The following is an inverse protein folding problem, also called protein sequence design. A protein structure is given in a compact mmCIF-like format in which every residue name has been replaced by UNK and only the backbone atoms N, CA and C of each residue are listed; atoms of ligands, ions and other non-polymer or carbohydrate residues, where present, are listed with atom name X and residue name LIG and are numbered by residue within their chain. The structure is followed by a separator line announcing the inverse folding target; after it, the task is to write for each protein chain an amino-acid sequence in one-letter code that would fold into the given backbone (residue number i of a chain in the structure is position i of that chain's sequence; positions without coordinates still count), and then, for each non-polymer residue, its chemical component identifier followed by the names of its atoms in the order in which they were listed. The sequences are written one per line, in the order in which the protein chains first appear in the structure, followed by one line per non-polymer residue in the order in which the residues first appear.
data_IF_970288950370
#
_entry.id   IF_970288950370
#
_cell.length_a   1.000
_cell.length_b   1.000
_cell.length_c   1.000
_cell.angle_alpha   90.00
_cell.angle_beta   90.00
_cell.angle_gamma   90.00
#
_symmetry.space_group_name_H-M   'P 1'
#
loop_
_entity.id
_entity.type
_entity.pdbx_description
1 polymer ?
#
# COMPACT_ATOMS: atom_id res chain seq x y z
N UNK A 1 -17.49 -28.11 -10.69
CA UNK A 1 -16.75 -27.35 -11.16
C UNK A 1 -16.41 -25.81 -10.85
N UNK A 2 -15.31 -25.63 -10.60
CA UNK A 2 -15.37 -24.00 -10.12
C UNK A 2 -15.38 -23.02 -11.18
N UNK A 3 -16.56 -21.90 -10.96
CA UNK A 3 -16.86 -21.64 -12.14
C UNK A 3 -16.27 -19.93 -11.38
N UNK A 4 -16.06 -18.78 -12.37
CA UNK A 4 -15.56 -17.48 -12.31
C UNK A 4 -16.54 -16.70 -10.99
N UNK A 5 -17.82 -17.59 -11.33
CA UNK A 5 -19.30 -16.76 -10.24
C UNK A 5 -19.45 -17.91 -8.77
N UNK A 6 -18.54 -18.57 -8.66
CA UNK A 6 -18.41 -19.15 -7.29
C UNK A 6 -18.34 -18.21 -6.43
N UNK A 7 -19.00 -18.51 -5.20
CA UNK A 7 -19.03 -17.95 -4.01
C UNK A 7 -17.84 -18.11 -3.01
N UNK A 8 -16.80 -17.44 -3.02
CA UNK A 8 -15.19 -17.55 -2.12
C UNK A 8 -15.57 -16.86 -1.07
N UNK A 9 -14.77 -17.81 0.12
CA UNK A 9 -14.93 -17.18 1.29
C UNK A 9 -13.74 -16.10 1.10
N UNK A 10 -13.27 -14.98 1.81
CA UNK A 10 -12.80 -14.25 1.42
C UNK A 10 -11.90 -13.67 2.55
N UNK A 11 -10.60 -13.43 2.96
CA UNK A 11 -10.16 -12.39 4.26
C UNK A 11 -9.21 -11.28 3.67
N UNK A 12 -9.39 -10.02 3.99
CA UNK A 12 -8.57 -9.10 3.80
C UNK A 12 -8.05 -8.45 5.07
N UNK A 13 -6.45 -8.88 5.25
CA UNK A 13 -6.22 -8.44 6.52
C UNK A 13 -5.62 -6.89 6.44
N UNK A 14 -5.39 -6.23 7.75
CA UNK A 14 -5.43 -4.57 7.37
C UNK A 14 -4.29 -4.28 8.75
N UNK A 15 -4.04 -2.68 8.74
CA UNK A 15 -3.61 -2.40 10.27
C UNK A 15 -4.72 -2.18 10.69
N UNK A 16 -3.93 -2.29 12.08
CA UNK A 16 -5.07 -2.31 13.13
C UNK A 16 -5.39 -0.92 13.60
N UNK A 17 -6.82 -0.33 13.76
CA UNK A 17 -6.84 0.74 13.76
C UNK A 17 -7.73 1.33 12.04
N UNK A 18 -7.51 0.41 11.08
CA UNK A 18 -8.62 0.31 10.18
C UNK A 18 -9.23 -0.28 9.75
N UNK A 19 -9.55 -1.35 10.76
CA UNK A 19 -10.20 -2.22 9.94
C UNK A 19 -12.07 -1.92 9.58
N UNK A 20 -12.47 -0.27 10.15
CA UNK A 20 -13.82 0.32 9.87
C UNK A 20 -13.72 1.19 8.83
N UNK A 21 -12.44 0.97 8.34
CA UNK A 21 -12.00 1.77 6.76
C UNK A 21 -12.37 0.83 5.97
N UNK A 22 -11.39 0.04 5.71
CA UNK A 22 -11.56 -1.39 5.29
C UNK A 22 -13.08 -2.40 5.14
N UNK A 23 -13.78 -1.95 5.97
CA UNK A 23 -15.16 -2.63 6.05
C UNK A 23 -15.67 -1.70 4.97
N UNK A 24 -15.70 -0.37 5.26
CA UNK A 24 -16.37 0.60 4.19
C UNK A 24 -15.83 0.38 2.51
N UNK A 25 -14.53 0.43 2.25
CA UNK A 25 -13.98 -0.41 1.16
C UNK A 25 -14.44 -1.21 0.78
N UNK A 26 -14.74 -2.29 1.12
CA UNK A 26 -15.24 -3.86 0.75
C UNK A 26 -16.62 -4.08 0.58
N UNK A 27 -17.44 -2.94 1.28
CA UNK A 27 -18.84 -2.75 1.24
C UNK A 27 -19.11 -1.74 -0.25
N UNK A 28 -18.11 -1.13 -0.55
CA UNK A 28 -18.14 0.02 -1.50
C UNK A 28 -17.86 -0.77 -2.68
N UNK A 29 -17.37 -1.85 -2.83
CA UNK A 29 -16.52 -2.84 -4.13
C UNK A 29 -17.71 -3.94 -4.04
N UNK A 30 -18.60 -3.93 -3.37
CA UNK A 30 -19.70 -4.92 -3.37
C UNK A 30 -19.71 -6.38 -2.78
N UNK A 31 -19.10 -6.37 -1.71
CA UNK A 31 -18.44 -7.32 -0.51
C UNK A 31 -19.76 -8.00 0.09
N UNK A 32 -19.61 -9.34 -0.15
CA UNK A 32 -20.98 -9.88 0.48
C UNK A 32 -20.43 -10.40 2.34
N UNK A 33 -21.39 -10.20 3.07
CA UNK A 33 -21.05 -11.21 4.57
C UNK A 33 -20.05 -10.38 4.85
N UNK A 34 -19.71 -9.31 5.03
CA UNK A 34 -18.68 -8.19 5.59
C UNK A 34 -18.81 -8.31 7.18
N UNK A 35 -17.50 -8.94 7.51
CA UNK A 35 -17.70 -9.39 9.34
C UNK A 35 -15.94 -8.72 9.57
N UNK A 36 -16.42 -7.54 10.36
CA UNK A 36 -14.71 -6.83 10.99
C UNK A 36 -14.33 -8.46 12.10
N UNK A 37 -13.30 -8.28 11.83
CA UNK A 37 -12.34 -9.19 12.83
C UNK A 37 -11.08 -8.05 13.33
N UNK A 38 -9.81 -8.70 14.48
CA UNK A 38 -9.16 -7.70 14.60
C UNK A 38 -8.07 -7.94 13.54
N UNK A 39 -7.94 -7.06 12.97
CA UNK A 39 -6.14 -6.81 12.09
C UNK A 39 -7.05 -7.35 10.63
N UNK A 40 -8.57 -8.04 10.54
CA UNK A 40 -8.87 -8.13 9.09
C UNK A 40 -10.23 -8.18 8.94
N UNK A 41 -11.22 -8.40 8.09
CA UNK A 41 -12.15 -8.34 7.62
C UNK A 41 -12.15 -9.81 6.46
N UNK A 42 -13.60 -10.26 7.50
CA UNK A 42 -13.63 -11.42 6.13
C UNK A 42 -15.37 -10.90 5.18
N UNK A 43 -15.08 -11.70 4.29
CA UNK A 43 -16.14 -11.46 3.41
C UNK A 43 -16.43 -12.82 2.24
N UNK A 44 -17.29 -12.06 1.66
CA UNK A 44 -17.75 -13.16 0.23
C UNK A 44 -18.00 -12.64 -0.87
N UNK A 45 -17.16 -13.41 -1.74
CA UNK A 45 -17.48 -12.68 -3.26
C UNK A 45 -17.00 -13.79 -3.98
N UNK A 46 -17.13 -13.27 -5.77
CA UNK A 46 -16.73 -13.83 -6.64
C UNK A 46 -15.15 -14.01 -6.87
N UNK A 47 -14.81 -14.41 -7.80
CA UNK A 47 -13.57 -13.94 -8.74
C UNK A 47 -13.10 -12.61 -9.28
N UNK A 48 -14.42 -12.16 -9.62
CA UNK A 48 -14.13 -11.03 -10.26
C UNK A 48 -14.09 -9.97 -9.23
N UNK A 49 -14.47 -9.83 -8.00
CA UNK A 49 -14.39 -9.23 -7.03
C UNK A 49 -12.84 -9.65 -6.12
N UNK A 50 -12.75 -10.58 -6.26
CA UNK A 50 -11.35 -11.14 -5.49
C UNK A 50 -10.35 -10.08 -6.05
N UNK A 51 -10.49 -10.43 -7.85
CA UNK A 51 -9.78 -9.30 -8.83
C UNK A 51 -9.63 -8.09 -8.08
N UNK A 52 -10.97 -7.66 -8.63
CA UNK A 52 -11.03 -6.03 -8.05
C UNK A 52 -10.30 -5.35 -6.79
N UNK A 53 -10.48 -6.26 -5.71
CA UNK A 53 -9.97 -6.22 -4.82
C UNK A 53 -8.75 -5.65 -4.44
N UNK A 54 -7.93 -6.68 -5.06
CA UNK A 54 -6.15 -6.76 -5.13
C UNK A 54 -5.82 -5.03 -6.21
N UNK A 55 -7.03 -4.62 -6.80
CA UNK A 55 -6.88 -3.32 -7.32
C UNK A 55 -7.28 -1.71 -6.87
N UNK A 56 -8.26 -2.23 -5.96
CA UNK A 56 -8.84 -1.24 -5.06
C UNK A 56 -8.88 -0.94 -3.98
N UNK A 57 -8.32 -1.98 -2.79
CA UNK A 57 -8.84 -2.29 -1.34
C UNK A 57 -7.05 -1.17 -1.61
N UNK A 58 -7.07 0.40 -0.40
CA UNK A 58 -5.97 0.87 -0.26
C UNK A 58 -5.52 0.50 1.39
N UNK A 59 -6.46 0.29 2.02
CA UNK A 59 -6.02 -0.03 3.66
C UNK A 59 -5.79 -1.48 3.61
N UNK A 60 -6.21 -2.68 2.34
CA UNK A 60 -5.70 -3.89 3.13
C UNK A 60 -4.40 -4.16 2.70
N UNK A 61 -3.80 -4.66 3.73
CA UNK A 61 -2.40 -5.53 3.72
C UNK A 61 -2.00 -7.08 2.37
N UNK A 62 -2.98 -7.97 2.63
CA UNK A 62 -3.45 -9.26 1.77
C UNK A 62 -4.44 -9.21 1.45
N UNK A 63 -5.23 -9.89 0.08
CA UNK A 63 -6.24 -10.79 0.37
C UNK A 63 -6.06 -11.67 -0.19
N UNK A 64 -6.78 -12.73 0.81
CA UNK A 64 -6.68 -13.90 1.03
C UNK A 64 -7.82 -15.02 0.98
N UNK A 65 -7.61 -16.04 -0.02
CA UNK A 65 -8.89 -16.80 -0.63
C UNK A 65 -8.55 -18.15 0.27
N UNK A 66 -9.43 -18.49 1.20
CA UNK A 66 -9.70 -19.26 2.73
C UNK A 66 -9.82 -20.91 1.45
N UNK A 67 -9.37 -21.64 1.78
CA UNK A 67 -8.90 -22.46 1.47
C UNK A 67 -9.39 -24.01 2.14
N UNK A 68 -8.78 -23.41 3.67
CA UNK A 68 -9.32 -24.99 4.70
C UNK A 68 -9.63 -24.17 6.23
N UNK A 69 -10.24 -24.66 7.13
CA UNK A 69 -10.18 -23.93 8.23
C UNK A 69 -10.64 -25.11 9.38
N UNK A 70 -9.91 -25.05 10.72
CA UNK A 70 -10.37 -26.61 11.66
C UNK A 70 -9.61 -25.95 13.01
N UNK A 71 -10.53 -26.59 13.68
CA UNK A 71 -10.06 -26.42 15.22
C UNK A 71 -8.88 -27.04 15.44
N UNK A 72 -7.54 -27.09 16.42
CA UNK A 72 -6.66 -27.89 15.78
C UNK A 72 -6.47 -27.98 17.62
N UNK A 73 -6.03 -29.15 18.09
CA UNK A 73 -5.47 -29.78 19.51
C UNK A 73 -3.89 -29.69 19.61
N UNK A 74 -2.94 -30.44 18.09
CA UNK A 74 -2.32 -30.18 18.53
C UNK A 74 -0.86 -29.98 16.86
N UNK A 75 0.03 -30.14 16.82
CA UNK A 75 1.04 -30.44 15.91
C UNK A 75 0.48 -31.09 14.68
N UNK A 76 -0.31 -32.18 14.76
CA UNK A 76 -0.51 -33.08 14.31
C UNK A 76 -1.64 -33.04 13.17
N UNK A 77 -2.56 -31.77 14.23
CA UNK A 77 -4.07 -31.65 13.03
C UNK A 77 -3.66 -30.04 12.50
N UNK A 78 -2.54 -30.05 12.52
CA UNK A 78 -2.21 -28.72 11.61
C UNK A 78 -1.45 -29.49 10.04
N UNK A 79 -0.90 -30.45 10.24
CA UNK A 79 0.05 -31.14 9.28
C UNK A 79 -1.25 -31.75 8.49
N UNK A 80 -2.00 -32.64 9.22
CA UNK A 80 -3.47 -33.18 8.67
C UNK A 80 -3.86 -32.64 7.71
N UNK A 81 -4.48 -31.15 8.63
CA UNK A 81 -4.67 -30.60 7.67
C UNK A 81 -4.58 -29.45 6.79
N UNK A 82 -3.02 -29.51 6.56
CA UNK A 82 -2.51 -28.81 5.21
C UNK A 82 -2.26 -30.11 4.06
N UNK A 83 -2.69 -31.26 4.61
CA UNK A 83 -2.46 -32.55 3.77
C UNK A 83 -3.82 -32.72 3.61
N UNK A 84 -5.11 -32.10 3.70
CA UNK A 84 -6.35 -32.30 3.13
C UNK A 84 -6.60 -31.59 2.31
N UNK A 85 -5.94 -30.09 1.68
CA UNK A 85 -6.02 -29.54 0.65
C UNK A 85 -5.57 -30.08 -0.13
N UNK A 86 -5.83 -30.42 -1.83
CA UNK A 86 -6.25 -31.42 -2.99
C UNK A 86 -4.91 -29.67 -3.79
N UNK A 87 -3.68 -29.69 -3.26
CA UNK A 87 -2.71 -28.50 -3.73
C UNK A 87 -2.66 -28.96 -5.36
N UNK A 88 -2.42 -29.92 -5.99
CA UNK A 88 -2.12 -30.37 -7.25
C UNK A 88 -3.80 -29.75 -7.95
N UNK A 89 -4.79 -29.60 -7.53
CA UNK A 89 -6.05 -29.25 -8.43
C UNK A 89 -6.01 -27.45 -8.21
N UNK A 90 -5.12 -26.84 -7.14
CA UNK A 90 -5.04 -25.71 -7.15
C UNK A 90 -3.72 -24.70 -7.74
N UNK A 91 -2.56 -25.53 -8.03
CA UNK A 91 -1.78 -24.89 -8.58
C UNK A 91 -0.31 -26.19 -9.46
N UNK A 92 0.36 -25.91 -10.10
CA UNK A 92 1.03 -27.22 -11.07
C UNK A 92 2.55 -26.78 -10.25
N UNK A 93 2.98 -28.50 -9.81
CA UNK A 93 3.75 -28.91 -9.25
C UNK A 93 5.59 -28.23 -9.69
N UNK A 94 5.66 -27.41 -10.79
CA UNK A 94 6.72 -26.66 -10.76
C UNK A 94 6.96 -25.46 -10.71
N UNK A 95 5.85 -24.84 -9.54
CA UNK A 95 5.59 -23.65 -9.15
C UNK A 95 6.35 -23.87 -7.79
N UNK A 96 6.52 -22.74 -7.58
CA UNK A 96 7.34 -22.16 -5.80
C UNK A 96 6.92 -22.00 -4.93
N UNK A 97 6.80 -21.97 -4.10
CA UNK A 97 5.91 -21.87 -3.07
C UNK A 97 6.87 -21.45 -1.78
N UNK A 98 6.34 -20.55 -0.94
CA UNK A 98 6.34 -19.72 0.39
C UNK A 98 5.31 -20.24 1.17
N UNK A 99 5.21 -20.31 2.54
CA UNK A 99 4.54 -19.97 4.05
C UNK A 99 4.96 -18.99 4.25
N UNK A 100 3.85 -18.07 4.66
CA UNK A 100 3.75 -16.79 5.60
C UNK A 100 2.84 -17.22 7.07
N UNK A 101 3.16 -16.99 8.03
CA UNK A 101 2.12 -17.45 9.05
C UNK A 101 2.08 -16.34 10.34
N UNK A 102 0.77 -15.82 10.65
CA UNK A 102 0.61 -15.40 11.61
C UNK A 102 0.01 -15.97 12.52
N UNK A 103 0.26 -16.35 14.17
CA UNK A 103 0.53 -17.47 14.91
C UNK A 103 0.49 -16.64 16.65
N UNK A 104 -0.81 -16.60 17.04
CA UNK A 104 -1.10 -16.73 18.47
C UNK A 104 -1.79 -17.58 18.74
N UNK A 105 -1.20 -18.49 19.40
CA UNK A 105 -1.32 -19.97 20.34
C UNK A 105 -0.66 -20.37 21.22
N UNK A 106 -1.05 -21.00 22.29
CA UNK A 106 -0.16 -21.79 23.15
C UNK A 106 0.33 -23.04 22.61
N UNK A 107 -0.59 -23.39 21.63
CA UNK A 107 0.21 -25.15 20.71
C UNK A 107 1.03 -24.51 20.01
N UNK A 108 0.91 -23.20 19.23
CA UNK A 108 2.29 -22.72 18.31
C UNK A 108 3.24 -21.97 18.94
N UNK A 109 4.40 -22.12 19.54
CA UNK A 109 5.00 -20.74 20.05
C UNK A 109 5.86 -19.80 19.10
N UNK A 110 6.28 -20.72 17.91
CA UNK A 110 6.94 -20.01 17.11
C UNK A 110 6.09 -20.20 15.68
N UNK A 111 5.84 -18.82 14.98
CA UNK A 111 5.19 -18.75 13.60
C UNK A 111 6.26 -19.86 12.41
N UNK A 112 7.33 -19.53 12.60
CA UNK A 112 8.14 -19.92 12.15
C UNK A 112 8.04 -21.47 11.89
N UNK A 113 8.56 -22.24 12.98
CA UNK A 113 7.97 -23.72 13.20
C UNK A 113 6.32 -23.83 12.49
N UNK A 114 5.47 -23.33 12.80
CA UNK A 114 3.93 -23.61 12.04
C UNK A 114 4.31 -23.36 10.62
N UNK A 115 5.11 -22.24 9.92
CA UNK A 115 5.04 -22.49 8.75
C UNK A 115 5.40 -23.47 8.02
N UNK A 116 6.84 -23.91 8.66
CA UNK A 116 7.49 -25.13 8.31
C UNK A 116 6.67 -26.10 8.17
N UNK A 117 5.92 -26.47 9.06
CA UNK A 117 5.10 -27.48 9.53
C UNK A 117 4.07 -27.72 8.19
N UNK A 118 3.57 -26.73 7.77
CA UNK A 118 2.50 -26.32 6.99
C UNK A 118 3.37 -26.50 5.34
N UNK A 119 4.73 -26.07 5.07
CA UNK A 119 5.15 -26.32 4.19
C UNK A 119 5.51 -28.17 3.87
N UNK A 120 6.32 -29.08 5.03
CA UNK A 120 6.22 -30.08 4.75
C UNK A 120 4.66 -30.55 4.23
N UNK A 121 3.71 -30.77 4.56
CA UNK A 121 2.42 -30.93 4.68
C UNK A 121 1.84 -30.72 3.07
N UNK A 122 2.15 -29.83 2.85
CA UNK A 122 1.90 -29.52 1.23
C UNK A 122 2.88 -29.84 0.19
N UNK A 123 4.49 -30.35 0.81
CA UNK A 123 5.47 -30.82 0.22
C UNK A 123 4.80 -32.82 -0.48
N UNK A 124 4.49 -33.28 1.04
CA UNK A 124 4.44 -34.55 1.09
C UNK A 124 3.04 -34.87 0.48
N UNK A 125 2.38 -33.98 0.44
CA UNK A 125 0.60 -34.28 -0.56
C UNK A 125 1.22 -34.32 -1.57
N UNK A 126 1.86 -32.85 -2.47
CA UNK A 126 2.48 -33.20 -3.56
C UNK A 126 3.55 -34.22 -4.09
N UNK A 127 4.03 -35.02 -3.28
CA UNK A 127 4.85 -36.29 -3.26
C UNK A 127 4.08 -37.22 -3.46
N UNK A 128 3.11 -37.27 -2.79
CA UNK A 128 2.59 -38.64 -2.33
C UNK A 128 1.19 -38.58 -3.72
N UNK A 129 0.85 -37.69 -4.42
CA UNK A 129 0.13 -37.52 -5.90
C UNK A 129 0.68 -37.82 -6.95
N UNK A 130 1.86 -37.31 -6.93
CA UNK A 130 2.61 -36.97 -8.18
C UNK A 130 4.39 -37.16 -8.50
N UNK A 131 4.53 -38.06 -6.87
CA UNK A 131 6.25 -38.08 -7.13
C UNK A 131 7.13 -37.11 -6.50
N UNK A 132 6.82 -35.86 -7.03
CA UNK A 132 7.58 -34.63 -7.60
C UNK A 132 6.99 -34.02 -5.92
N UNK A 133 8.07 -32.84 -5.54
CA UNK A 133 7.42 -31.46 -4.95
C UNK A 133 7.75 -30.54 -5.53
N UNK A 134 7.13 -29.08 -5.01
CA UNK A 134 7.59 -27.96 -5.59
C UNK A 134 8.61 -27.71 -4.64
N UNK A 135 9.33 -26.57 -5.05
CA UNK A 135 10.86 -25.93 -4.89
C UNK A 135 10.10 -24.60 -4.31
N UNK A 136 10.88 -24.45 -2.83
CA UNK A 136 10.62 -23.14 -1.73
C UNK A 136 11.18 -21.91 -2.40
N UNK A 137 10.30 -20.42 -2.74
CA UNK A 137 11.71 -19.41 -2.94
C UNK A 137 10.83 -18.33 -1.70
N UNK A 138 11.70 -17.88 -1.30
CA UNK A 138 11.29 -17.18 0.03
C UNK A 138 10.86 -15.44 -0.50
N UNK A 139 11.29 -14.98 -1.42
CA UNK A 139 10.86 -13.78 -1.88
C UNK A 139 10.49 -13.77 -3.09
N UNK A 140 10.60 -14.30 -4.29
CA UNK A 140 9.95 -14.79 -5.20
C UNK A 140 8.84 -15.92 -5.73
N UNK A 141 7.98 -16.23 -4.51
CA UNK A 141 7.14 -17.54 -4.75
C UNK A 141 6.23 -17.12 -5.68
N UNK A 142 6.09 -17.74 -6.62
CA UNK A 142 4.53 -18.33 -7.23
C UNK A 142 3.72 -18.30 -6.76
N UNK A 143 3.42 -19.17 -5.80
CA UNK A 143 2.46 -19.48 -4.92
C UNK A 143 2.76 -18.81 -3.37
N UNK A 144 1.99 -18.29 -2.35
CA UNK A 144 2.06 -17.71 -1.28
C UNK A 144 0.96 -18.56 -0.33
N UNK A 145 1.02 -19.26 0.56
CA UNK A 145 0.54 -19.98 1.28
C UNK A 145 0.39 -18.78 2.53
N UNK A 146 -0.97 -18.26 3.01
CA UNK A 146 -0.73 -17.88 4.61
C UNK A 146 -1.73 -18.80 5.51
N UNK A 147 -0.89 -19.03 6.36
CA UNK A 147 -1.15 -19.97 7.54
C UNK A 147 -1.49 -18.57 8.89
N UNK A 148 -2.98 -18.81 9.56
CA UNK A 148 -3.45 -18.09 10.33
C UNK A 148 -3.69 -19.09 11.67
N UNK A 149 -3.03 -19.14 12.58
CA UNK A 149 -3.65 -19.68 13.85
C UNK A 149 -3.63 -18.61 15.10
N UNK A 150 -5.12 -18.75 15.18
CA UNK A 150 -5.61 -17.80 16.58
C UNK A 150 -6.07 -18.86 17.54
N UNK A 151 -5.47 -18.62 19.03
CA UNK A 151 -6.01 -19.59 19.91
C UNK A 151 -5.60 -21.38 19.22
N UNK A 152 -7.19 -21.83 19.42
CA UNK A 152 -6.77 -23.58 18.58
C UNK A 152 -7.57 -23.47 16.99
N UNK A 153 -8.38 -21.91 16.57
CA UNK A 153 -8.23 -21.65 15.27
C UNK A 153 -7.54 -21.68 14.28
N UNK A 154 -7.58 -22.80 13.18
CA UNK A 154 -6.41 -22.95 12.12
C UNK A 154 -6.93 -22.64 11.07
N UNK A 155 -6.42 -21.62 9.73
CA UNK A 155 -6.94 -21.49 8.75
C UNK A 155 -5.89 -21.32 7.64
N UNK A 156 -5.76 -21.91 6.82
CA UNK A 156 -4.93 -22.17 5.50
C UNK A 156 -5.68 -21.27 4.29
N UNK A 157 -4.96 -20.10 3.60
CA UNK A 157 -5.13 -19.26 2.61
C UNK A 157 -3.89 -19.63 1.81
N UNK A 158 -4.62 -18.86 0.19
CA UNK A 158 -3.84 -18.33 -0.35
C UNK A 158 -3.52 -17.21 -0.51
N UNK A 159 -2.74 -16.46 -0.99
CA UNK A 159 -2.58 -14.95 -1.24
C UNK A 159 -2.67 -14.51 -2.78
N UNK A 160 -3.96 -13.65 -2.74
CA UNK A 160 -3.84 -13.77 -4.22
C UNK A 160 -3.29 -12.34 -4.55
N UNK A 161 -3.02 -11.38 -3.94
CA UNK A 161 -1.77 -10.68 -4.64
C UNK A 161 -0.48 -10.90 -4.55
N UNK A 162 0.23 -12.13 -4.04
CA UNK A 162 1.29 -12.23 -4.42
C UNK A 162 2.48 -11.67 -2.94
N UNK A 163 1.77 -11.54 -2.08
CA UNK A 163 2.40 -10.82 -1.01
C UNK A 163 1.70 -9.36 -0.64
N UNK A 164 2.39 -8.16 0.20
CA UNK A 164 1.68 -6.98 0.76
C UNK A 164 1.50 -6.53 -0.64
N UNK A 165 -0.27 -5.78 -0.67
CA UNK A 165 -0.12 -5.24 -0.94
C UNK A 165 0.04 -3.31 -1.14
N UNK A 166 0.63 -2.94 0.13
CA UNK A 166 1.39 -2.06 1.17
C UNK A 166 2.72 -1.78 -0.63
N UNK A 167 3.32 -2.42 -1.39
CA UNK A 167 3.83 -2.63 -2.62
C UNK A 167 2.90 -2.39 -4.07
N UNK A 168 2.91 -0.55 -4.16
CA UNK A 168 1.68 -0.18 -5.24
C UNK A 168 2.42 -0.78 -6.47
N UNK A 169 3.51 -0.07 -6.21
CA UNK A 169 3.96 -0.69 -7.56
C UNK A 169 4.87 0.74 -8.24
N UNK A 170 3.85 1.60 -7.71
CA UNK A 170 4.68 3.13 -8.03
C UNK A 170 5.69 4.02 -7.07
N UNK A 171 6.44 3.13 -6.58
CA UNK A 171 7.62 3.66 -5.76
C UNK A 171 8.87 3.11 -5.73
N UNK A 172 9.61 3.88 -7.06
CA UNK A 172 11.10 3.38 -7.55
C UNK A 172 11.96 3.32 -6.69
N UNK A 173 11.77 4.25 -6.26
CA UNK A 173 12.61 5.03 -4.73
C UNK A 173 12.23 5.11 -3.63
N UNK A 174 13.04 4.48 -2.37
CA UNK A 174 12.42 4.68 -1.07
C UNK A 174 13.76 5.26 -0.36
N UNK A 175 12.96 6.41 0.53
CA UNK A 175 13.75 6.87 1.91
C UNK A 175 14.12 5.88 2.85
N UNK A 176 14.74 6.34 4.00
CA UNK A 176 15.18 5.45 5.03
C UNK A 176 13.44 5.59 5.85
N UNK A 177 13.37 4.41 5.70
CA UNK A 177 12.28 3.63 6.57
C UNK A 177 10.62 4.57 6.12
N UNK A 178 10.31 3.78 4.86
CA UNK A 178 9.09 5.51 4.70
C UNK A 178 7.43 4.67 5.69
N UNK A 179 6.53 5.55 5.53
CA UNK A 179 5.46 5.51 5.90
C UNK A 179 4.79 4.42 4.62
N UNK A 180 4.51 3.11 5.52
CA UNK A 180 3.63 2.13 4.50
C UNK A 180 2.65 2.56 4.01
N UNK A 181 1.97 2.83 2.83
CA UNK A 181 1.15 3.52 1.60
C UNK A 181 -0.01 2.78 2.35
N UNK A 182 -0.22 1.61 2.92
CA UNK A 182 -1.28 1.24 3.87
C UNK A 182 -1.79 2.19 4.68
N UNK A 183 -0.87 2.43 5.43
CA UNK A 183 -1.32 3.70 6.76
C UNK A 183 -1.61 4.85 6.27
N UNK A 184 -0.57 5.64 5.02
CA UNK A 184 -1.00 6.54 4.36
C UNK A 184 -2.32 7.05 4.37
N UNK A 185 -3.17 6.05 2.94
CA UNK A 185 -4.49 6.03 2.76
C UNK A 185 -4.84 5.87 3.58
N UNK A 186 -5.10 5.26 4.72
CA UNK A 186 -6.01 5.04 5.92
C UNK A 186 -6.22 6.54 6.86
N UNK A 187 -4.70 6.94 6.90
CA UNK A 187 -4.61 8.39 7.74
C UNK A 187 -5.38 9.11 6.92
N UNK A 188 -5.50 9.52 5.36
CA UNK A 188 -6.26 10.43 4.58
C UNK A 188 -7.44 9.81 4.91
N UNK A 189 -8.31 9.02 4.61
CA UNK A 189 -9.56 8.64 4.48
C UNK A 189 -10.25 8.57 5.88
N UNK A 190 -9.74 8.70 7.00
CA UNK A 190 -9.79 9.34 8.29
C UNK A 190 -10.43 10.79 8.39
N UNK A 191 -8.76 11.33 7.98
CA UNK A 191 -8.61 12.75 7.76
C UNK A 191 -10.13 13.08 7.05
N UNK A 192 -10.66 12.81 6.03
CA UNK A 192 -11.71 13.03 5.23
C UNK A 192 -11.36 14.60 4.74
N UNK A 193 -10.16 14.66 4.19
CA UNK A 193 -9.90 16.21 3.55
C UNK A 193 -10.91 16.61 2.60
N UNK A 194 -11.23 17.60 2.90
CA UNK A 194 -12.48 18.47 1.63
C UNK A 194 -12.12 18.41 0.33
N UNK A 195 -12.39 17.30 -0.50
CA UNK A 195 -12.46 17.41 -1.63
C UNK A 195 -12.16 19.06 -2.70
N UNK A 196 -12.66 19.98 -2.48
CA UNK A 196 -12.40 21.00 -2.94
C UNK A 196 -10.96 21.89 -2.34
N UNK A 197 -10.69 21.54 -1.35
CA UNK A 197 -9.27 22.16 -0.50
C UNK A 197 -8.39 21.89 -0.65
N UNK A 198 -7.23 22.79 -0.82
CA UNK A 198 -5.88 22.26 -0.74
C UNK A 198 -5.76 20.86 -0.04
N UNK A 199 -4.45 19.90 -0.24
CA UNK A 199 -4.13 18.71 0.77
C UNK A 199 -2.32 19.33 0.72
N UNK A 200 -1.60 19.88 2.10
CA UNK A 200 -0.61 19.32 2.13
C UNK A 200 0.24 18.42 3.11
N UNK A 201 1.49 17.72 2.65
CA UNK A 201 2.36 17.35 3.93
C UNK A 201 3.75 17.93 4.08
N UNK A 202 3.90 18.99 4.76
CA UNK A 202 4.93 19.52 5.05
C UNK A 202 6.32 19.39 5.48
N UNK A 203 6.35 17.96 5.76
CA UNK A 203 7.34 17.12 6.10
C UNK A 203 7.08 15.32 5.26
N UNK A 204 7.11 15.62 3.64
CA UNK A 204 6.38 14.61 3.41
C UNK A 204 7.31 13.23 2.73
N UNK A 205 8.69 13.43 3.11
CA UNK A 205 9.83 12.60 2.72
C UNK A 205 9.71 12.25 1.19
N UNK A 206 9.74 11.02 1.21
CA UNK A 206 9.37 10.28 -0.62
C UNK A 206 7.85 10.57 -1.11
N UNK A 207 6.92 11.69 -0.27
CA UNK A 207 5.79 11.77 -1.20
C UNK A 207 4.31 11.18 -0.56
N UNK A 208 4.51 9.90 0.20
CA UNK A 208 3.86 8.98 0.22
C UNK A 208 2.68 9.82 0.50
N UNK A 209 2.14 10.36 1.27
CA UNK A 209 0.72 10.83 1.74
C UNK A 209 0.09 11.95 0.74
N UNK A 210 0.83 12.93 -0.22
CA UNK A 210 0.10 13.48 -0.84
C UNK A 210 -0.42 12.21 -2.37
N UNK A 211 0.33 11.59 -2.53
CA UNK A 211 0.71 10.54 -3.81
C UNK A 211 -1.10 9.76 -3.39
N UNK A 212 -0.85 9.35 -1.86
CA UNK A 212 -2.12 8.28 -1.88
C UNK A 212 -3.29 9.07 -1.89
N UNK A 213 -3.45 10.42 -1.12
CA UNK A 213 -4.37 11.73 -1.23
C UNK A 213 -4.81 11.71 -2.62
N UNK A 214 -4.27 12.20 -3.70
CA UNK A 214 -4.34 12.33 -5.00
C UNK A 214 -5.39 10.90 -5.55
N UNK A 215 -4.62 9.81 -5.05
CA UNK A 215 -5.55 8.74 -5.94
C UNK A 215 -6.77 8.65 -5.63
N UNK A 216 -6.99 8.76 -4.12
CA UNK A 216 -8.38 8.94 -3.18
C UNK A 216 -8.87 9.52 -4.04
N UNK A 217 -8.46 11.05 -3.70
CA UNK A 217 -9.94 12.03 -4.42
C UNK A 217 -10.62 11.58 -5.65
N UNK A 218 -9.10 10.97 -6.75
CA UNK A 218 -9.67 11.11 -7.98
C UNK A 218 -10.26 9.41 -8.37
N UNK A 219 -10.47 8.74 -7.16
CA UNK A 219 -10.59 7.15 -7.03
C UNK A 219 -9.82 6.62 -8.25
N UNK A 220 -8.51 6.50 -8.21
CA UNK A 220 -7.46 5.77 -9.08
C UNK A 220 -7.11 4.55 -8.21
N UNK A 221 -6.83 3.81 -9.02
CA UNK A 221 -7.13 1.98 -8.41
C UNK A 221 -5.43 2.16 -7.80
N UNK A 222 -5.19 1.93 -6.61
CA UNK A 222 -3.62 1.76 -6.40
C UNK A 222 -2.82 0.67 -6.38
N UNK A 223 -3.84 -0.46 -7.05
CA UNK A 223 -2.94 -1.91 -7.10
C UNK A 223 -2.13 -1.72 -8.82
N UNK A 224 -2.45 -0.64 -9.47
CA UNK A 224 -2.55 -0.84 -11.15
C UNK A 224 -1.17 -0.48 -11.48
N UNK A 225 -0.77 -0.43 -11.05
CA UNK A 225 1.37 -0.81 -10.85
C UNK A 225 1.74 -1.64 -10.66
N UNK A 226 1.02 -3.17 -10.29
CA UNK A 226 1.47 -4.10 -9.95
C UNK A 226 1.01 -5.14 -11.27
N UNK A 227 2.75 -5.20 -11.57
CA UNK A 227 2.03 -6.43 -13.04
C UNK A 227 1.84 -7.54 -12.50
N UNK A 228 2.10 -8.65 -11.81
CA UNK A 228 1.82 -9.18 -11.32
C UNK A 228 1.13 -9.56 -10.18
N UNK A 229 -0.08 -10.66 -10.53
CA UNK A 229 -0.42 -11.48 -8.88
C UNK A 229 -0.17 -12.74 -9.05
N UNK A 230 -0.34 -13.18 -7.66
CA UNK A 230 0.25 -14.86 -7.62
C UNK A 230 -1.10 -15.80 -7.61
N UNK A 231 -2.49 -14.98 -7.99
CA UNK A 231 -3.20 -15.49 -8.85
C UNK A 231 -3.26 -16.30 -9.99
N UNK A 232 -2.54 -15.55 -10.98
CA UNK A 232 -2.58 -15.79 -12.28
C UNK A 232 -1.40 -17.12 -12.19
N UNK A 233 -0.95 -17.52 -11.41
CA UNK A 233 -0.59 -18.83 -11.58
C UNK A 233 -0.95 -20.23 -10.53
N UNK A 234 -2.45 -19.57 -10.44
CA UNK A 234 -3.64 -20.51 -9.95
C UNK A 234 -4.26 -21.45 -11.15
N UNK A 235 -4.39 -22.59 -11.15
CA UNK A 235 -5.41 -23.54 -11.75
C UNK A 235 -6.58 -22.81 -11.99
N UNK A 236 -7.44 -22.68 -11.24
CA UNK A 236 -8.75 -21.77 -10.90
C UNK A 236 -8.52 -20.41 -11.29
N UNK A 237 -7.78 -19.84 -12.03
CA UNK A 237 -7.15 -18.48 -12.80
C UNK A 237 -8.30 -17.97 -13.77
N UNK A 238 -9.14 -17.42 -14.13
CA UNK A 238 -10.04 -16.89 -14.73
C UNK A 238 -9.38 -16.04 -15.74
N UNK A 239 -8.60 -16.02 -16.54
CA UNK A 239 -7.87 -15.34 -17.25
C UNK A 239 -8.62 -13.89 -18.01
N UNK A 240 -10.12 -14.26 -18.34
CA UNK A 240 -10.85 -13.16 -19.14
C UNK A 240 -11.57 -12.62 -18.27
N UNK A 241 -11.52 -13.17 -17.12
CA UNK A 241 -12.61 -11.55 -15.85
C UNK A 241 -11.45 -11.45 -15.36
N UNK A 242 -10.42 -11.83 -15.30
CA UNK A 242 -8.98 -11.01 -14.59
C UNK A 242 -9.17 -9.33 -15.91
N UNK A 243 -8.13 -10.30 -16.80
CA UNK A 243 -8.10 -9.25 -18.17
C UNK A 243 -9.33 -8.27 -18.03
N UNK A 244 -10.56 -8.43 -18.10
CA UNK A 244 -12.24 -7.44 -17.90
C UNK A 244 -11.62 -6.33 -16.51
N UNK A 245 -11.54 -6.89 -15.55
CA UNK A 245 -11.17 -5.97 -14.35
C UNK A 245 -9.90 -5.24 -14.54
N UNK A 246 -9.27 -5.72 -14.80
CA UNK A 246 -7.77 -4.86 -15.25
C UNK A 246 -7.70 -4.29 -16.42
N UNK A 247 -9.00 -3.87 -17.64
CA UNK A 247 -8.81 -3.28 -18.22
C UNK A 247 -9.85 -2.06 -17.92
N UNK A 248 -10.82 -2.06 -17.34
CA UNK A 248 -11.46 -1.44 -16.29
C UNK A 248 -10.35 -0.73 -15.41
N UNK A 249 -10.08 -1.47 -14.52
CA UNK A 249 -8.80 -0.62 -13.84
C UNK A 249 -8.03 0.27 -14.10
N UNK A 250 -7.51 0.09 -15.67
CA UNK A 250 -5.90 0.57 -16.47
C UNK A 250 -7.46 1.77 -17.11
N UNK A 251 -8.17 1.46 -17.57
CA UNK A 251 -8.73 1.95 -18.47
C UNK A 251 -9.11 3.68 -17.42
N UNK A 252 -9.76 3.14 -15.71
CA UNK A 252 -10.12 4.70 -15.03
C UNK A 252 -8.79 5.52 -15.07
N UNK A 253 -7.31 5.03 -15.29
CA UNK A 253 -5.80 5.99 -15.20
C UNK A 253 -5.58 6.63 -16.40
N UNK A 254 -5.87 5.97 -17.40
CA UNK A 254 -6.08 6.62 -18.47
C UNK A 254 -7.04 7.30 -19.08
N UNK A 255 -8.09 7.21 -18.59
CA UNK A 255 -8.87 8.20 -18.45
C UNK A 255 -9.09 9.56 -17.97
N UNK A 256 -8.59 9.27 -16.45
CA UNK A 256 -7.98 10.42 -16.29
C UNK A 256 -6.93 11.22 -16.65
N UNK A 257 -5.84 11.06 -16.97
CA UNK A 257 -4.44 10.75 -17.39
C UNK A 257 -4.94 11.86 -18.83
N UNK A 258 -5.84 11.40 -19.62
CA UNK A 258 -6.25 12.29 -21.11
C UNK A 258 -7.28 13.24 -20.71
N UNK A 259 -7.83 13.34 -20.12
CA UNK A 259 -8.99 14.37 -19.49
C UNK A 259 -7.65 15.46 -18.70
N UNK A 260 -6.99 15.14 -17.85
CA UNK A 260 -6.07 15.55 -17.52
C UNK A 260 -5.18 16.70 -18.36
N UNK A 261 -4.59 15.83 -19.09
CA UNK A 261 -3.50 16.77 -20.38
C UNK A 261 -4.51 17.61 -21.30
N UNK A 262 -5.11 17.11 -21.50
CA UNK A 262 -6.79 17.78 -22.70
C UNK A 262 -6.99 18.92 -21.88
N UNK A 263 -6.99 19.07 -20.89
CA UNK A 263 -7.83 20.42 -20.17
C UNK A 263 -6.38 21.20 -20.21
N UNK A 264 -4.78 20.90 -20.16
CA UNK A 264 -3.65 21.16 -19.78
C UNK A 264 -2.82 21.79 -21.38
N UNK A 265 -3.39 21.55 -22.61
CA UNK A 265 -3.06 21.80 -23.51
C UNK A 265 -1.74 20.88 -23.94
N UNK A 266 -1.36 19.90 -23.57
CA UNK A 266 -0.08 19.17 -23.76
C UNK A 266 -0.60 17.89 -24.19
N UNK A 267 0.63 17.06 -24.87
CA UNK A 267 0.36 16.03 -25.27
C UNK A 267 0.34 14.90 -24.64
N UNK A 268 -0.70 13.97 -25.08
CA UNK A 268 -0.78 12.87 -23.84
C UNK A 268 0.33 11.94 -24.05
N UNK A 269 1.01 11.27 -22.47
CA UNK A 269 1.78 9.63 -22.76
C UNK A 269 1.36 9.00 -23.63
N UNK A 270 2.35 8.50 -24.47
CA UNK A 270 1.72 7.07 -24.90
C UNK A 270 1.06 5.87 -24.47
N UNK A 271 1.45 5.73 -23.22
CA UNK A 271 1.03 4.68 -22.62
C UNK A 271 1.41 5.05 -21.08
N UNK A 272 0.76 4.32 -19.77
CA UNK A 272 0.71 4.44 -18.65
C UNK A 272 2.19 4.11 -18.57
N UNK A 273 3.35 4.48 -17.78
CA UNK A 273 4.44 4.26 -17.52
C UNK A 273 4.72 2.49 -17.11
N UNK A 274 5.65 1.53 -17.78
CA UNK A 274 6.17 0.47 -17.24
C UNK A 274 6.88 0.87 -16.20
N UNK A 275 6.60 0.22 -15.00
CA UNK A 275 7.47 -0.21 -13.76
C UNK A 275 8.90 -0.16 -14.55
N UNK A 276 9.94 0.03 -13.67
CA UNK A 276 11.62 -0.30 -13.77
C UNK A 276 11.56 -1.68 -12.62
N UNK A 277 12.15 -2.72 -13.24
CA UNK A 277 12.56 -3.66 -12.70
C UNK A 277 13.57 -3.60 -11.63
N UNK A 278 13.38 -3.82 -10.64
CA UNK A 278 14.21 -3.73 -9.35
C UNK A 278 15.80 -4.71 -9.85
N UNK A 279 16.72 -3.71 -10.17
CA UNK A 279 18.22 -4.00 -10.72
C UNK A 279 18.78 -3.97 -9.16
N UNK A 280 18.40 -5.16 -8.53
CA UNK A 280 19.35 -5.11 -7.39
C UNK A 280 20.08 -7.15 -7.72
N UNK A 281 20.67 -7.16 -8.56
CA UNK A 281 21.41 -8.55 -9.21
C UNK A 281 23.14 -8.25 -9.08
N UNK A 282 23.14 -8.35 -8.17
CA UNK A 282 24.76 -8.11 -7.83
C UNK A 282 25.58 -9.79 -8.26
N UNK A 283 26.00 -9.94 -9.51
CA UNK A 283 26.52 -11.09 -10.29
C UNK A 283 27.77 -10.89 -11.43
N UNK A 284 29.17 -10.75 -11.14
CA UNK A 284 30.15 -11.13 -11.18
C UNK A 284 30.09 -12.73 -12.24
N UNK A 285 30.07 -12.81 -13.60
CA UNK A 285 30.59 -13.50 -14.24
C UNK A 285 30.68 -13.23 -15.74
N UNK A 286 31.85 -13.15 -16.37
CA UNK A 286 31.93 -13.00 -17.95
C UNK A 286 31.53 -14.09 -18.24
N UNK A 287 30.78 -14.08 -19.55
CA UNK A 287 31.80 -14.64 -21.30
C UNK A 287 30.91 -13.84 -22.79
N UNK A 288 31.86 -13.54 -23.46
CA UNK A 288 31.25 -13.22 -24.91
C UNK A 288 30.24 -13.76 -25.71
N UNK A 289 29.57 -13.45 -25.93
CA UNK A 289 29.21 -13.34 -27.60
C UNK A 289 28.12 -13.07 -27.65
N UNK A 290 28.52 -11.83 -28.48
CA UNK A 290 27.50 -11.03 -29.47
C UNK A 290 25.57 -11.51 -29.89
N UNK A 291 25.05 -10.32 -29.57
CA UNK A 291 23.97 -10.11 -30.58
C UNK A 291 23.46 -9.36 -30.39
N UNK A 292 22.46 -8.23 -31.20
CA UNK A 292 22.55 -6.65 -31.15
C UNK A 292 21.82 -6.02 -30.02
N UNK A 293 21.72 -5.20 -29.65
CA UNK A 293 21.33 -4.03 -28.69
C UNK A 293 19.59 -3.69 -29.62
N UNK A 294 19.03 -3.98 -29.33
CA UNK A 294 17.27 -3.21 -29.63
C UNK A 294 17.63 -1.92 -29.12
N UNK A 295 17.70 -1.29 -29.10
CA UNK A 295 17.58 0.65 -28.05
C UNK A 295 16.54 0.79 -28.09
N UNK A 296 16.05 0.18 -26.43
CA UNK A 296 15.26 0.88 -25.89
C UNK A 296 14.95 2.55 -25.44
N UNK A 297 14.36 3.00 -26.54
CA UNK A 297 14.01 4.27 -26.52
C UNK A 297 13.79 4.94 -24.81
N UNK A 298 14.26 5.09 -24.07
CA UNK A 298 14.07 5.90 -22.97
C UNK A 298 13.37 7.48 -23.57
N UNK A 299 11.82 6.89 -22.60
CA UNK A 299 11.23 8.49 -23.03
C UNK A 299 11.79 9.62 -21.65
N UNK A 300 12.66 10.22 -22.42
CA UNK A 300 13.06 11.26 -21.50
C UNK A 300 11.65 12.70 -21.33
N UNK A 301 10.97 13.03 -20.64
CA UNK A 301 9.99 13.81 -20.94
C UNK A 301 10.91 15.62 -19.88
N UNK A 302 11.00 15.93 -20.93
CA UNK A 302 12.13 16.98 -20.21
C UNK A 302 10.84 18.11 -19.43
N UNK A 303 11.50 18.63 -18.39
CA UNK A 303 10.57 19.50 -17.73
C UNK A 303 9.88 21.01 -18.26
N UNK A 304 10.19 20.89 -19.14
CA UNK A 304 10.04 22.55 -19.70
C UNK A 304 8.85 22.43 -20.70
N UNK A 305 7.88 21.83 -20.43
CA UNK A 305 6.11 22.20 -21.37
C UNK A 305 5.56 21.74 -20.37
N UNK A 306 5.25 21.66 -19.19
CA UNK A 306 4.13 21.20 -18.67
C UNK A 306 2.89 21.62 -18.73
N UNK A 307 2.08 21.66 -19.11
CA UNK A 307 0.67 21.72 -19.26
C UNK A 307 0.38 22.16 -17.69
N UNK A 308 -1.22 23.24 -17.49
CA UNK A 308 -1.25 23.39 -16.58
C UNK A 308 -2.92 22.82 -16.18
N UNK A 309 -2.98 22.28 -14.85
CA UNK A 309 -4.21 21.40 -14.84
C UNK A 309 -4.93 22.60 -13.31
N UNK A 310 -4.24 23.48 -13.14
CA UNK A 310 -4.28 24.82 -11.95
C UNK A 310 -4.74 26.15 -12.96
N UNK A 311 -5.73 26.63 -12.61
CA UNK A 311 -5.87 28.16 -13.26
C UNK A 311 -4.63 29.12 -13.52
N UNK A 312 -4.29 29.77 -14.45
CA UNK A 312 -2.83 30.33 -14.70
C UNK A 312 -3.23 31.54 -13.13
N UNK A 313 -2.16 31.11 -12.06
CA UNK A 313 -1.65 31.69 -11.21
C UNK A 313 -1.83 30.74 -9.52
N UNK A 314 -2.71 29.69 -9.90
CA UNK A 314 -3.24 28.87 -8.43
C UNK A 314 -2.33 27.88 -8.40
N UNK A 315 -1.75 27.64 -7.25
CA UNK A 315 -1.07 26.21 -7.27
C UNK A 315 -1.48 24.83 -7.20
N UNK A 316 -0.87 23.51 -7.41
CA UNK A 316 -1.94 22.30 -7.17
C UNK A 316 -2.44 22.37 -6.26
N UNK A 317 -3.48 21.87 -6.00
CA UNK A 317 -4.43 21.07 -5.07
C UNK A 317 -3.84 19.93 -3.90
N UNK A 318 -2.79 19.65 -4.77
CA UNK A 318 -1.64 18.35 -3.64
C UNK A 318 0.00 19.02 -3.97
N UNK A 319 0.30 19.28 -2.57
CA UNK A 319 1.33 19.84 -2.28
C UNK A 319 1.84 18.68 -1.57
N UNK A 320 3.64 18.28 -1.07
CA UNK A 320 4.31 18.07 -0.83
C UNK A 320 5.96 18.70 -0.78
N UNK A 321 6.04 19.25 0.76
CA UNK A 321 8.11 19.74 0.89
C UNK A 321 8.62 18.77 2.01
N UNK A 322 9.87 18.51 1.97
CA UNK A 322 10.67 18.44 3.21
C UNK A 322 11.96 19.30 2.58
N UNK A 323 12.96 19.16 4.15
CA UNK A 323 14.04 20.20 4.01
C UNK A 323 15.26 18.88 3.16
N UNK A 324 14.81 17.85 2.73
CA UNK A 324 15.98 17.05 2.26
C UNK A 324 15.73 17.00 0.84
N UNK A 325 16.25 17.69 0.03
CA UNK A 325 16.01 17.66 -1.41
C UNK A 325 16.49 16.03 -2.25
N UNK A 326 17.12 15.25 -1.51
CA UNK A 326 17.13 13.80 -1.64
C UNK A 326 15.91 13.17 -1.67
N UNK A 327 15.16 13.40 -0.75
CA UNK A 327 13.70 13.07 -0.43
C UNK A 327 13.11 13.61 -1.32
N UNK A 328 12.58 15.25 -2.05
CA UNK A 328 12.11 15.86 -2.98
C UNK A 328 12.56 14.94 -4.17
N UNK A 329 13.72 14.74 -4.52
CA UNK A 329 14.07 14.03 -5.71
C UNK A 329 13.50 12.15 -6.08
N UNK A 330 13.46 11.66 -4.53
CA UNK A 330 12.50 10.60 -4.64
C UNK A 330 11.35 10.60 -4.64
N UNK A 331 10.46 11.43 -3.73
CA UNK A 331 8.73 11.80 -4.18
C UNK A 331 8.99 12.31 -6.19
N UNK A 332 9.46 13.65 -6.30
CA UNK A 332 9.30 13.67 -7.70
C UNK A 332 9.53 12.68 -8.95
N UNK A 333 10.39 11.63 -8.51
CA UNK A 333 10.74 10.46 -9.48
C UNK A 333 9.42 9.49 -9.08
N UNK A 334 9.04 9.58 -7.87
CA UNK A 334 7.69 8.28 -7.63
C UNK A 334 6.06 8.87 -8.35
N UNK A 335 6.07 10.48 -8.29
CA UNK A 335 5.00 10.76 -8.94
C UNK A 335 5.43 10.46 -10.72
N UNK A 336 6.62 10.91 -11.06
CA UNK A 336 6.88 10.55 -12.52
C UNK A 336 6.73 9.02 -12.98
N UNK A 337 6.97 8.29 -12.37
CA UNK A 337 6.45 6.95 -12.52
C UNK A 337 5.49 6.24 -12.23
N UNK A 338 4.02 7.13 -12.32
CA UNK A 338 3.05 7.24 -12.17
C UNK A 338 2.07 8.20 -13.84
N UNK A 339 3.13 9.01 -14.33
CA UNK A 339 2.76 9.46 -15.14
C UNK A 339 2.36 10.77 -14.82
N UNK A 340 2.89 11.31 -13.43
CA UNK A 340 1.55 12.71 -13.04
C UNK A 340 3.03 13.75 -12.95
N UNK A 341 2.81 14.86 -13.72
CA UNK A 341 3.33 15.78 -13.51
C UNK A 341 3.44 17.14 -12.36
N UNK A 342 4.23 18.13 -12.20
CA UNK A 342 3.83 18.75 -11.23
C UNK A 342 2.67 19.63 -11.01
N UNK A 343 2.00 19.89 -11.88
CA UNK A 343 0.90 20.29 -11.85
C UNK A 343 -0.61 19.56 -11.54
N UNK A 344 -0.38 18.50 -10.96
CA UNK A 344 -0.97 17.47 -10.71
C UNK A 344 -0.50 17.17 -8.72
N UNK A 345 0.63 17.11 -8.80
CA UNK A 345 1.25 16.98 -7.55
C UNK A 345 2.62 17.98 -7.38
N UNK A 346 2.94 18.98 -6.40
CA UNK A 346 3.97 19.65 -5.91
C UNK A 346 4.69 19.22 -4.91
N UNK A 347 6.00 18.96 -5.99
CA UNK A 347 6.71 18.28 -4.73
C UNK A 347 7.96 19.28 -4.38
N UNK A 348 7.99 20.23 -3.48
CA UNK A 348 9.45 21.26 -3.10
C UNK A 348 10.19 21.35 -1.95
N UNK A 349 11.53 21.34 -2.27
CA UNK A 349 12.52 21.04 -0.89
C UNK A 349 12.41 23.05 -0.19
N UNK A 350 11.60 22.72 0.72
CA UNK A 350 11.46 23.84 1.92
C UNK A 350 11.34 23.33 3.25
N UNK A 351 12.64 24.20 3.96
CA UNK A 351 11.96 24.43 5.25
C UNK A 351 11.09 24.50 5.99
N UNK A 352 10.07 24.03 6.34
CA UNK A 352 8.72 24.30 7.40
C UNK A 352 9.40 24.83 9.04
N UNK A 353 9.99 24.66 9.40
CA UNK A 353 10.38 25.72 10.45
C UNK A 353 11.22 26.95 10.26
N UNK A 354 11.94 27.02 9.27
CA UNK A 354 12.24 28.50 8.54
C UNK A 354 11.38 29.60 9.06
N UNK A 355 11.65 30.67 9.36
CA UNK A 355 10.60 32.01 9.82
C UNK A 355 10.22 32.43 8.02
N UNK A 356 10.77 32.38 7.03
CA UNK A 356 10.18 31.95 5.75
C UNK A 356 9.39 31.58 5.41
N UNK A 357 8.94 30.03 5.97
CA UNK A 357 7.92 29.14 5.84
C UNK A 357 6.44 29.88 6.05
N UNK A 358 5.60 29.86 4.59
CA UNK A 358 4.45 30.25 4.61
C UNK A 358 3.80 29.56 3.46
N UNK A 359 2.14 29.31 3.82
CA UNK A 359 1.44 28.65 2.87
C UNK A 359 0.94 30.01 2.04
N UNK A 360 1.23 29.87 0.69
CA UNK A 360 0.54 30.60 -0.32
C UNK A 360 -0.49 31.84 0.12
N UNK A 361 -1.31 31.26 0.62
CA UNK A 361 -2.90 31.60 0.65
C UNK A 361 -3.50 31.65 2.02
N UNK A 362 -3.33 32.56 2.99
CA UNK A 362 -3.85 32.81 4.51
C UNK A 362 -5.41 33.12 4.07
N UNK A 363 -6.23 32.17 4.83
CA UNK A 363 -7.66 31.73 4.70
C UNK A 363 -8.30 30.99 3.57
N UNK A 364 -7.22 30.48 2.72
CA UNK A 364 -8.58 29.38 1.93
C UNK A 364 -8.52 28.01 2.21
N UNK A 365 -7.76 27.41 3.68
CA UNK A 365 -8.35 26.47 3.99
C UNK A 365 -7.64 25.58 3.63
N UNK A 366 -7.87 24.06 4.42
CA UNK A 366 -7.22 22.80 3.75
C UNK A 366 -7.12 21.82 4.96
N UNK A 367 -6.42 20.54 3.88
CA UNK A 367 -6.04 19.77 5.33
C UNK A 367 -4.36 19.64 5.15
N UNK A 368 -3.97 19.61 6.16
CA UNK A 368 -2.12 19.26 6.26
C UNK A 368 -2.52 17.89 6.80
N UNK A 369 -1.27 17.09 6.30
CA UNK A 369 -1.41 15.52 7.33
C UNK A 369 0.41 15.37 7.00
N UNK A 370 0.35 14.74 8.27
CA UNK A 370 2.23 14.88 8.34
C UNK A 370 2.42 13.48 9.51
N UNK A 371 3.28 12.80 9.14
CA UNK A 371 4.09 12.04 9.72
C UNK A 371 5.36 12.37 10.09
N UNK A 372 5.68 13.48 10.83
CA UNK A 372 6.76 13.50 11.65
C UNK A 372 7.99 12.69 11.98
N UNK A 373 9.13 12.89 12.34
CA UNK A 373 10.14 11.83 13.30
C UNK A 373 9.57 11.47 14.41
N UNK A 374 10.37 10.17 14.92
CA UNK A 374 9.27 10.02 16.10
C UNK A 374 10.56 8.53 16.58
N UNK A 375 10.77 8.03 17.99
CA UNK A 375 10.58 6.81 18.55
C UNK A 375 12.69 7.02 18.67
N UNK A 376 13.38 6.28 18.16
CA UNK A 376 14.54 6.07 17.97
C UNK A 376 15.18 6.85 17.31
N UNK A 377 14.76 8.11 16.07
CA UNK A 377 14.85 9.10 15.19
C UNK A 377 14.98 10.18 15.49
N UNK A 378 14.89 9.94 17.06
CA UNK A 378 15.36 11.77 17.78
C UNK A 378 14.93 11.48 19.12
N UNK A 379 16.02 12.04 19.78
CA UNK A 379 16.12 11.96 21.40
C UNK A 379 15.11 12.90 21.67
N UNK A 380 14.86 12.51 23.22
CA UNK A 380 13.86 12.81 23.91
C UNK A 380 13.86 14.43 24.03
N UNK A 381 14.91 14.65 24.31
CA UNK A 381 14.90 16.12 24.55
C UNK A 381 14.79 16.97 23.26
N UNK A 382 15.67 16.43 21.77
CA UNK A 382 15.10 17.14 20.75
C UNK A 382 13.33 17.11 20.38
N UNK A 383 13.44 15.89 20.66
CA UNK A 383 11.53 15.80 20.03
C UNK A 383 10.79 16.58 21.11
N UNK A 384 11.40 17.18 22.28
CA UNK A 384 10.25 18.00 22.84
C UNK A 384 10.75 19.42 22.00
N UNK A 385 11.30 20.05 21.60
CA UNK A 385 11.93 21.05 20.89
C UNK A 385 11.06 21.22 20.08
N UNK A 386 11.60 20.13 19.14
CA UNK A 386 10.89 19.84 17.80
C UNK A 386 9.41 19.92 17.65
N UNK A 387 8.61 18.96 18.92
CA UNK A 387 7.33 19.15 18.37
C UNK A 387 6.61 20.64 19.32
N UNK A 388 7.32 21.05 20.38
CA UNK A 388 6.83 22.60 20.22
C UNK A 388 7.16 23.64 18.99
N UNK A 389 8.20 23.61 18.34
CA UNK A 389 8.34 24.26 17.21
C UNK A 389 7.44 24.11 15.96
N UNK A 390 7.18 22.93 15.59
CA UNK A 390 5.95 22.11 14.69
C UNK A 390 4.70 22.99 15.52
N UNK A 391 4.03 23.01 16.70
CA UNK A 391 3.18 23.98 17.15
C UNK A 391 3.25 25.23 16.83
N UNK A 392 4.55 26.16 16.71
CA UNK A 392 4.38 27.31 16.48
C UNK A 392 4.52 27.78 15.14
N UNK A 393 4.84 26.61 14.43
CA UNK A 393 4.48 26.76 12.56
C UNK A 393 3.23 26.70 12.55
N UNK A 394 2.95 25.43 13.02
CA UNK A 394 1.64 25.77 12.78
C UNK A 394 0.44 26.49 12.94
N UNK A 395 0.49 27.26 14.12
CA UNK A 395 0.08 28.61 14.81
C UNK A 395 0.68 29.77 13.60
N UNK A 396 1.50 30.16 13.10
CA UNK A 396 2.24 30.57 12.62
C UNK A 396 1.35 30.99 10.99
N UNK A 397 1.84 29.45 10.42
CA UNK A 397 1.77 29.57 9.10
C UNK A 397 0.45 28.92 8.49
N UNK A 398 -0.71 27.89 9.11
CA UNK A 398 -1.73 27.37 8.74
C UNK A 398 -2.97 27.44 9.56
N UNK A 399 -3.26 28.80 9.59
CA UNK A 399 -4.80 29.60 10.08
C UNK A 399 -5.57 29.37 9.02
N UNK A 400 -6.99 28.82 9.36
CA UNK A 400 -7.43 28.06 8.31
C UNK A 400 -7.98 26.75 7.93
N UNK A 401 -6.62 26.14 8.18
CA UNK A 401 -6.49 24.73 8.38
C UNK A 401 -6.94 23.55 9.04
N UNK A 402 -7.24 22.32 8.64
CA UNK A 402 -6.94 21.26 9.64
C UNK A 402 -5.59 20.38 9.59
N UNK A 403 -4.81 20.45 10.68
CA UNK A 403 -3.81 20.04 10.56
C UNK A 403 -3.44 18.87 11.43
N UNK A 404 -3.12 17.37 10.71
CA UNK A 404 -3.19 15.81 11.48
C UNK A 404 -1.57 15.76 11.43
N UNK A 405 -1.60 14.85 12.59
CA UNK A 405 -0.11 14.68 13.21
C UNK A 405 -0.07 13.09 13.34
N UNK A 406 1.06 12.37 13.16
CA UNK A 406 0.84 11.09 13.62
C UNK A 406 2.06 10.88 14.26
N UNK A 407 2.15 10.52 15.86
CA UNK A 407 3.34 10.48 16.87
C UNK A 407 3.21 9.12 17.49
N UNK A 408 4.38 8.56 17.92
CA UNK A 408 4.30 7.14 18.68
C UNK A 408 4.50 7.98 20.33
N UNK A 409 5.46 9.05 20.31
CA UNK A 409 6.07 9.68 20.90
C UNK A 409 4.54 10.85 22.05
N UNK A 410 4.14 10.37 22.47
CA UNK A 410 2.59 10.95 23.27
C UNK A 410 3.19 12.05 24.27
N UNK A 411 4.14 11.76 24.83
CA UNK A 411 4.56 13.22 25.63
C UNK A 411 5.60 14.29 24.74
N UNK A 412 6.24 14.39 23.67
CA UNK A 412 6.21 15.17 22.65
C UNK A 412 4.85 15.92 22.11
N UNK A 413 3.92 15.04 21.54
CA UNK A 413 3.08 15.36 21.20
C UNK A 413 1.95 16.47 22.27
N UNK A 414 2.41 16.29 23.69
CA UNK A 414 1.78 17.86 24.88
C UNK A 414 3.06 19.33 24.22
N UNK A 415 3.56 19.14 23.81
CA UNK A 415 4.62 19.76 23.64
C UNK A 415 4.56 20.98 22.37
N UNK A 416 2.87 20.50 21.38
CA UNK A 416 2.79 20.79 20.48
C UNK A 416 1.83 22.53 20.82
N UNK A 417 1.63 22.25 22.20
CA UNK A 417 1.13 23.21 23.05
C UNK A 417 -0.63 24.21 22.12
N UNK A 418 -1.07 23.36 21.42
CA UNK A 418 -1.90 23.06 20.73
C UNK A 418 -3.39 22.24 21.22
N UNK A 419 -4.30 22.56 21.49
CA UNK A 419 -5.92 21.30 22.34
C UNK A 419 -6.17 20.39 20.81
N UNK A 420 -5.69 19.12 20.61
CA UNK A 420 -6.74 18.67 19.10
C UNK A 420 -8.44 18.10 19.55
N UNK A 421 -8.26 18.33 18.50
CA UNK A 421 -9.88 18.53 17.82
C UNK A 421 -10.53 17.04 17.94
N UNK A 422 -9.55 16.08 17.44
CA UNK A 422 -9.81 14.72 17.32
C UNK A 422 -8.60 14.11 17.39
N UNK A 423 -8.66 12.76 18.05
CA UNK A 423 -7.92 11.77 18.78
C UNK A 423 -8.14 10.12 17.91
N UNK A 424 -7.00 9.94 17.43
CA UNK A 424 -7.37 8.48 16.71
C UNK A 424 -6.06 7.62 17.44
N UNK A 425 -6.57 6.18 17.38
CA UNK A 425 -5.12 5.57 17.39
C UNK A 425 -5.02 4.40 16.26
N UNK A 426 -3.29 4.27 15.89
CA UNK A 426 -3.44 3.69 14.44
C UNK A 426 -2.06 3.17 15.19
N UNK A 427 -1.88 2.05 14.49
CA UNK A 427 -0.18 1.64 14.69
C UNK A 427 0.63 1.39 12.74
N UNK A 428 1.64 2.10 13.26
CA UNK A 428 2.80 2.62 12.61
C UNK A 428 4.26 0.82 12.87
N UNK A 429 3.64 0.19 11.89
CA UNK A 429 4.27 -1.35 11.97
C UNK A 429 4.01 -1.82 13.65
N UNK A 430 5.16 -2.51 14.71
CA UNK A 430 4.56 -2.73 15.71
C UNK A 430 4.29 -0.90 16.69
N UNK A 431 3.98 0.02 16.45
CA UNK A 431 4.54 0.68 17.54
C UNK A 431 3.11 1.67 17.33
N UNK A 432 2.42 1.57 18.87
CA UNK A 432 0.95 2.37 18.87
C UNK A 432 1.14 4.13 18.99
N UNK A 433 0.48 4.35 17.68
CA UNK A 433 0.90 5.74 17.52
C UNK A 433 -0.65 6.72 17.73
N UNK A 434 -0.22 8.11 18.43
CA UNK A 434 -1.62 8.70 18.33
C UNK A 434 -1.62 9.39 17.18
N UNK A 435 -3.09 9.41 16.17
CA UNK A 435 -3.24 10.39 15.23
C UNK A 435 -4.26 11.76 15.97
N UNK A 436 -3.73 12.97 15.54
CA UNK A 436 -4.18 14.28 15.83
C UNK A 436 -4.72 14.95 15.13
N UNK A 437 -5.82 15.25 15.55
CA UNK A 437 -6.31 16.98 13.95
C UNK A 437 -6.41 17.90 14.81
N UNK A 438 -5.69 19.00 14.50
CA UNK A 438 -5.76 20.40 14.90
C UNK A 438 -6.01 21.12 14.19
N UNK A 439 -7.47 21.77 14.34
CA UNK A 439 -7.83 23.16 13.64
C UNK A 439 -7.08 24.78 13.95
N UNK A 440 -6.95 24.64 13.00
CA UNK A 440 -6.18 25.92 13.19
C UNK A 440 -7.09 27.78 12.93
N UNK A 441 -7.67 27.76 13.62
CA UNK A 441 -8.46 28.94 13.69
C UNK A 441 -8.03 30.43 13.90
#
# INVERSE_FOLDING_TARGET
MVSAKSILKLKATTLRGLEDVLVQELQTLGAKNVDKQHGAVLFSGDFELMYRCCYRLRTAVRVLLQLASTRIADQKDLYDLGRSVSWNELFAVNKTIAVDSAVHSRIFSNSHYAALKLKDAVCDEFRSKTGKRPDVSLKEADIRIHLHIHEQDCTISLDAAGGSLHRRGYRVRADIAPLSEVLAAGMVLLAEPDPEKPFYDFMCGSGTLPIEAFMIRYDLPCGVFREVHAFENWRNYFEKTHRTVRQQEKGRWTEFLKKSFSQSGSDIPDNPPAPLTDATGTGNEQSEATDQPVTEEKIVVADSQEGRLSAPGQSPLFRGSDRSWKAMEIAKSNRKAMGLTSSHILFETRDAFSDAFSIAEPGAGGTAIINPPYGERMSLEDAAAFYKELGDTMKRSFKGWSVWVLSSNKEAMKRIGLKPSKKLTLYNGPLECTYRRYDMY
#
